data_IF_942389116058
#
_entry.id   IF_942389116058
#
_cell.length_a   1.000
_cell.length_b   1.000
_cell.length_c   1.000
_cell.angle_alpha   90.00
_cell.angle_beta   90.00
_cell.angle_gamma   90.00
#
_symmetry.space_group_name_H-M   'P 1'
#
loop_
_entity.id
_entity.type
_entity.pdbx_description
1 polymer ?
#
# COMPACT_ATOMS: atom_id res chain seq x y z
N UNK A 1 6.57 25.56 30.61
CA UNK A 1 5.45 24.34 29.70
C UNK A 1 7.20 23.36 30.23
N UNK A 2 6.43 22.27 30.66
CA UNK A 2 7.16 20.80 30.67
C UNK A 2 7.49 20.28 29.39
N UNK A 3 8.81 19.53 28.99
CA UNK A 3 9.17 18.88 27.69
C UNK A 3 8.67 17.67 28.42
N UNK A 4 8.04 17.36 26.82
CA UNK A 4 8.24 15.67 26.54
C UNK A 4 8.74 14.41 27.33
N UNK A 5 9.99 14.69 27.40
CA UNK A 5 10.82 13.88 28.16
C UNK A 5 10.20 13.68 29.62
N UNK A 6 10.55 15.10 30.09
CA UNK A 6 9.60 15.38 31.60
C UNK A 6 8.56 14.99 32.03
N UNK A 7 7.96 14.78 31.12
CA UNK A 7 5.97 13.88 31.09
C UNK A 7 6.52 12.80 30.84
N UNK A 8 7.03 12.18 30.53
CA UNK A 8 7.29 10.63 30.31
C UNK A 8 7.83 10.15 31.67
N UNK A 9 9.04 10.75 32.16
CA UNK A 9 9.41 10.40 33.59
C UNK A 9 8.49 10.68 34.17
N UNK A 10 7.55 11.35 34.76
CA UNK A 10 6.49 11.64 35.56
C UNK A 10 5.21 10.17 35.10
N UNK A 11 5.28 9.39 34.75
CA UNK A 11 4.43 8.46 34.33
C UNK A 11 4.99 7.03 35.34
N UNK A 12 3.70 6.47 35.51
CA UNK A 12 3.76 5.12 35.89
C UNK A 12 4.49 4.25 34.87
N UNK A 13 5.41 3.30 35.34
CA UNK A 13 5.89 2.05 34.41
C UNK A 13 5.03 1.57 33.62
N UNK A 14 3.90 1.30 33.43
CA UNK A 14 3.09 0.39 32.99
C UNK A 14 2.94 1.99 31.57
N UNK A 15 2.75 2.77 32.14
CA UNK A 15 2.17 4.04 30.70
C UNK A 15 3.31 4.34 30.30
N UNK A 16 4.59 4.00 30.70
CA UNK A 16 6.08 4.47 30.17
C UNK A 16 6.02 3.10 29.07
N UNK A 17 5.57 2.27 28.98
CA UNK A 17 5.58 1.25 28.17
C UNK A 17 4.69 1.45 27.08
N UNK A 18 3.20 1.89 27.30
CA UNK A 18 2.54 2.28 26.54
C UNK A 18 2.53 3.07 25.53
N UNK A 19 3.59 4.21 26.01
CA UNK A 19 4.08 5.53 25.13
C UNK A 19 4.97 5.06 24.21
N UNK A 20 6.50 3.71 25.15
CA UNK A 20 7.07 3.28 23.83
C UNK A 20 6.03 2.66 22.60
N UNK A 21 5.41 1.77 22.71
CA UNK A 21 4.86 1.35 21.98
C UNK A 21 4.05 2.27 20.92
N UNK A 22 3.49 3.12 21.33
CA UNK A 22 3.02 4.37 20.44
C UNK A 22 4.22 5.00 19.83
N UNK A 23 4.69 5.23 20.34
CA UNK A 23 6.38 5.81 19.40
C UNK A 23 6.89 4.84 18.32
N UNK A 24 7.16 3.81 19.04
CA UNK A 24 7.24 2.42 17.89
C UNK A 24 6.42 2.78 16.62
N UNK A 25 4.64 2.78 17.01
CA UNK A 25 3.96 2.72 16.02
C UNK A 25 3.75 3.92 14.99
N UNK A 26 4.18 5.01 15.57
CA UNK A 26 4.58 6.49 14.81
C UNK A 26 5.25 6.07 13.88
N UNK A 27 6.66 5.51 14.51
CA UNK A 27 7.61 5.63 13.30
C UNK A 27 7.31 4.40 12.23
N UNK A 28 7.18 3.72 12.41
CA UNK A 28 6.81 2.26 11.68
C UNK A 28 5.36 3.13 10.47
N UNK A 29 4.29 4.02 11.37
CA UNK A 29 3.25 4.76 10.37
C UNK A 29 4.03 5.26 9.44
N UNK A 30 5.24 6.22 10.33
CA UNK A 30 5.89 7.27 8.69
C UNK A 30 6.73 6.51 7.66
N UNK A 31 7.30 5.33 8.55
CA UNK A 31 8.34 4.97 7.66
C UNK A 31 7.33 4.12 6.24
N UNK A 32 6.12 3.48 6.32
CA UNK A 32 5.15 3.05 5.43
C UNK A 32 4.94 3.91 4.50
N UNK A 33 5.42 3.66 3.27
CA UNK A 33 4.90 5.19 2.40
C UNK A 33 3.41 4.58 2.07
N UNK A 34 2.63 5.79 1.69
CA UNK A 34 1.30 5.88 1.28
C UNK A 34 1.00 4.78 0.16
N UNK A 35 0.23 3.61 0.67
CA UNK A 35 -0.23 3.06 -0.81
C UNK A 35 0.03 3.44 -1.67
N UNK A 36 0.75 3.05 -3.06
CA UNK A 36 0.44 4.26 -4.41
C UNK A 36 -1.33 3.77 -5.00
N UNK A 37 -1.72 4.52 -5.36
CA UNK A 37 -2.57 4.52 -5.54
C UNK A 37 -3.07 3.88 -7.03
N UNK A 38 -3.27 2.36 -7.39
CA UNK A 38 -3.02 2.10 -8.24
C UNK A 38 -3.52 2.52 -9.60
N UNK A 39 -2.19 2.87 -10.75
CA UNK A 39 -2.50 3.73 -11.72
C UNK A 39 -3.81 3.24 -12.92
N UNK A 40 -4.19 2.17 -13.09
CA UNK A 40 -4.99 1.74 -13.83
C UNK A 40 -5.03 2.02 -15.43
N UNK A 41 -4.04 2.44 -15.51
CA UNK A 41 -3.46 2.84 -16.98
C UNK A 41 -3.57 1.73 -18.14
N UNK A 42 -4.01 0.45 -17.56
CA UNK A 42 -4.25 -0.46 -18.60
C UNK A 42 -5.54 -0.93 -18.67
N UNK A 43 -6.60 -0.19 -17.61
CA UNK A 43 -7.68 -0.03 -18.25
C UNK A 43 -8.39 0.17 -18.93
N UNK A 44 -8.74 -0.72 -20.44
CA UNK A 44 -9.25 0.19 -21.33
C UNK A 44 -8.37 0.25 -22.97
N UNK A 45 -7.13 -0.32 -22.17
CA UNK A 45 -5.84 -0.47 -23.21
C UNK A 45 -6.61 -1.24 -24.42
N UNK A 46 -7.05 -2.32 -24.69
CA UNK A 46 -7.87 -2.89 -25.73
C UNK A 46 -8.89 -2.02 -26.34
N UNK A 47 -9.30 -1.22 -25.78
CA UNK A 47 -10.84 -0.21 -26.67
C UNK A 47 -10.94 -0.02 -27.88
N UNK A 48 -9.74 0.07 -28.81
CA UNK A 48 -9.93 0.49 -30.00
C UNK A 48 -9.52 -1.11 -30.85
N UNK A 49 -9.74 -2.11 -29.87
CA UNK A 49 -9.13 -3.17 -30.90
C UNK A 49 -10.71 -4.18 -30.58
N UNK A 50 -11.91 -3.38 -29.83
CA UNK A 50 -13.05 -4.26 -29.75
C UNK A 50 -13.70 -5.09 -31.09
N UNK A 51 -13.61 -3.99 -32.22
CA UNK A 51 -13.68 -4.36 -33.36
C UNK A 51 -13.36 -5.01 -34.71
N UNK A 52 -12.11 -5.75 -34.08
CA UNK A 52 -10.95 -6.22 -34.71
C UNK A 52 -10.47 -7.48 -33.89
N UNK A 53 -10.92 -7.70 -32.85
CA UNK A 53 -10.71 -9.18 -31.81
C UNK A 53 -12.15 -9.23 -31.05
N UNK A 54 -12.53 -10.45 -30.86
CA UNK A 54 -13.28 -11.28 -30.20
C UNK A 54 -12.67 -11.62 -28.57
N UNK A 55 -13.08 -11.58 -27.59
CA UNK A 55 -12.91 -12.18 -25.79
C UNK A 55 -12.10 -13.22 -26.29
N UNK A 56 -13.06 -14.53 -27.27
CA UNK A 56 -12.39 -15.86 -27.50
C UNK A 56 -10.63 -15.52 -28.10
N UNK A 57 -10.49 -14.94 -29.49
CA UNK A 57 -9.04 -14.79 -29.59
C UNK A 57 -8.41 -13.28 -29.53
N UNK A 58 -8.33 -13.15 -27.70
CA UNK A 58 -7.88 -12.61 -27.58
C UNK A 58 -7.38 -13.52 -26.43
N UNK A 59 -8.29 -14.48 -25.89
CA UNK A 59 -8.24 -15.78 -25.38
C UNK A 59 -6.77 -16.27 -25.80
N UNK A 60 -7.43 -16.97 -26.89
CA UNK A 60 -5.99 -17.60 -27.74
C UNK A 60 -4.68 -17.59 -27.58
N UNK A 61 -4.59 -16.19 -28.44
CA UNK A 61 -3.20 -15.01 -28.51
C UNK A 61 -3.11 -15.06 -26.94
N UNK A 62 -3.69 -14.77 -26.17
CA UNK A 62 -2.87 -14.38 -24.46
C UNK A 62 -2.01 -16.46 -23.85
N UNK A 63 -2.77 -17.37 -24.47
CA UNK A 63 -2.20 -18.54 -24.08
C UNK A 63 -1.35 -18.72 -24.74
N UNK A 64 -1.14 -18.74 -26.34
CA UNK A 64 -0.03 -18.17 -26.80
C UNK A 64 1.19 -17.73 -26.67
N UNK A 65 0.84 -16.42 -26.28
CA UNK A 65 2.05 -15.44 -25.71
C UNK A 65 2.63 -16.17 -24.29
N UNK A 66 2.23 -16.81 -23.34
CA UNK A 66 2.18 -17.23 -22.20
C UNK A 66 3.43 -18.32 -22.18
N UNK A 67 3.30 -19.14 -23.50
CA UNK A 67 4.28 -20.10 -24.21
C UNK A 67 3.98 -21.41 -23.61
N UNK A 68 2.54 -21.77 -23.03
CA UNK A 68 1.62 -22.85 -22.69
C UNK A 68 1.77 -23.97 -24.20
#
# INVERSE_FOLDING_TARGET
MKTLEEMIKELPPELQQEVKDFVQFLLERRAQKPGRKLRQDWAGALRDYRDQYTSLELQKKALEWRGD
#
